data_IF_341470968606
#
_entry.id   IF_341470968606
#
_cell.length_a   1.000
_cell.length_b   1.000
_cell.length_c   1.000
_cell.angle_alpha   90.00
_cell.angle_beta   90.00
_cell.angle_gamma   90.00
#
_symmetry.space_group_name_H-M   'P 1'
#
loop_
_entity.id
_entity.type
_entity.pdbx_description
1 polymer ?
#
# COMPACT_ATOMS: atom_id res chain seq x y z
N UNK A 1 46.12 9.97 2.24
CA UNK A 1 44.77 10.12 3.05
C UNK A 1 44.36 11.57 3.13
N UNK A 2 43.04 11.34 2.34
CA UNK A 2 41.61 12.56 2.72
C UNK A 2 41.15 12.31 1.67
N UNK A 3 39.80 11.46 3.22
CA UNK A 3 38.53 10.67 2.70
C UNK A 3 37.67 11.83 2.33
N UNK A 4 36.98 11.08 1.12
CA UNK A 4 35.52 11.93 1.00
C UNK A 4 34.54 11.34 2.30
N UNK A 5 34.22 12.32 2.85
CA UNK A 5 33.12 12.35 4.03
C UNK A 5 31.89 12.19 3.29
N UNK A 6 31.37 10.77 3.38
CA UNK A 6 29.80 10.40 3.42
C UNK A 6 29.05 11.67 3.96
N UNK A 7 28.21 12.55 3.25
CA UNK A 7 27.52 13.53 3.90
C UNK A 7 26.58 12.74 5.00
N UNK A 8 26.11 12.24 6.24
CA UNK A 8 25.70 11.72 6.98
C UNK A 8 24.23 12.53 6.63
N UNK A 9 23.04 11.97 6.12
CA UNK A 9 21.56 12.56 5.67
C UNK A 9 21.38 12.46 7.22
N UNK A 10 20.95 13.20 7.86
CA UNK A 10 20.23 12.84 9.39
C UNK A 10 18.89 12.08 8.94
N UNK A 11 18.98 10.90 9.54
CA UNK A 11 17.72 10.23 9.92
C UNK A 11 16.53 11.18 10.43
N UNK A 12 15.87 11.08 9.67
CA UNK A 12 14.35 11.72 10.27
C UNK A 12 13.83 10.95 11.23
N UNK A 13 13.26 12.11 12.10
CA UNK A 13 12.15 10.73 13.37
C UNK A 13 11.02 10.35 12.79
N UNK A 14 10.73 9.35 13.10
CA UNK A 14 9.47 8.24 12.51
C UNK A 14 7.97 8.91 13.29
N UNK A 15 8.79 9.47 14.09
CA UNK A 15 7.13 10.10 15.24
C UNK A 15 7.03 10.96 14.19
N UNK A 16 7.54 11.88 13.40
CA UNK A 16 6.45 12.75 12.61
C UNK A 16 5.80 12.36 11.52
N UNK A 17 5.69 11.41 11.15
CA UNK A 17 4.99 10.45 10.17
C UNK A 17 3.38 10.59 10.67
N UNK A 18 2.74 10.99 9.53
CA UNK A 18 1.25 10.58 10.00
C UNK A 18 0.84 9.23 9.91
N UNK A 19 0.19 8.43 10.55
CA UNK A 19 0.18 6.91 10.31
C UNK A 19 -1.70 6.92 10.41
N UNK A 20 -2.35 6.36 9.43
CA UNK A 20 -3.65 6.19 9.79
C UNK A 20 -3.86 4.61 9.05
N UNK A 21 -5.38 4.29 9.57
CA UNK A 21 -5.95 2.67 9.57
C UNK A 21 -5.12 1.54 10.56
N UNK A 22 -4.90 0.38 10.06
CA UNK A 22 -4.08 -0.69 10.56
C UNK A 22 -4.62 -1.49 11.83
N UNK A 23 -3.38 -1.81 12.54
CA UNK A 23 -4.07 -2.16 14.20
C UNK A 23 -4.50 -1.28 14.79
N UNK A 24 -3.56 -0.35 15.31
CA UNK A 24 -4.95 0.88 15.91
C UNK A 24 -5.90 0.91 15.62
N UNK A 25 -6.01 1.04 14.50
CA UNK A 25 -7.74 1.22 13.59
C UNK A 25 -8.72 0.54 13.97
N UNK A 26 -8.12 -1.16 13.84
CA UNK A 26 -8.84 -2.29 14.35
C UNK A 26 -9.16 -2.21 15.33
N UNK A 27 -8.01 -2.05 16.57
CA UNK A 27 -8.25 -2.71 17.93
C UNK A 27 -9.24 -1.61 18.76
N UNK A 28 -9.21 -0.23 18.36
CA UNK A 28 -9.93 0.72 18.58
C UNK A 28 -11.53 0.71 18.46
N UNK A 29 -11.82 0.23 17.45
CA UNK A 29 -13.49 -0.33 16.33
C UNK A 29 -13.45 -1.40 17.33
N UNK A 30 -12.54 -2.38 17.23
CA UNK A 30 -13.65 -3.66 18.07
C UNK A 30 -14.04 -3.79 19.46
N UNK A 31 -12.95 -3.11 19.92
CA UNK A 31 -13.53 -2.10 21.25
C UNK A 31 -14.71 -1.89 21.61
N UNK A 32 -15.03 -0.71 20.48
CA UNK A 32 -16.27 0.23 20.66
C UNK A 32 -17.11 -0.93 20.58
N UNK A 33 -16.72 -1.56 19.08
CA UNK A 33 -18.07 -2.64 18.55
C UNK A 33 -18.41 -3.75 19.86
N UNK A 34 -17.68 -3.92 20.69
CA UNK A 34 -18.04 -4.68 21.59
C UNK A 34 -18.27 -4.50 23.08
N UNK A 35 -18.31 -3.26 22.90
CA UNK A 35 -18.79 -2.26 23.95
C UNK A 35 -20.46 -1.74 23.84
N UNK A 36 -20.68 -1.41 22.40
CA UNK A 36 -22.09 -1.83 22.19
C UNK A 36 -22.67 -2.88 22.08
N UNK A 37 -22.11 -3.82 22.20
CA UNK A 37 -22.86 -5.65 21.81
C UNK A 37 -23.27 -5.71 23.26
N UNK A 38 -22.30 -5.26 24.22
CA UNK A 38 -22.76 -5.52 25.60
C UNK A 38 -23.45 -4.52 26.00
N UNK A 39 -23.58 -3.39 25.93
CA UNK A 39 -24.72 -2.15 26.57
C UNK A 39 -25.99 -2.74 25.60
N UNK A 40 -26.04 -3.00 24.59
CA UNK A 40 -27.38 -3.61 23.55
C UNK A 40 -27.93 -4.79 24.63
N UNK A 41 -26.71 -6.01 24.99
CA UNK A 41 -27.39 -6.87 25.64
C UNK A 41 -28.26 -6.61 26.84
N UNK A 42 -27.31 -5.99 28.23
CA UNK A 42 -27.58 -4.98 29.09
C UNK A 42 -29.06 -4.61 29.05
N UNK A 43 -29.05 -3.43 27.79
CA UNK A 43 -30.33 -2.99 28.04
C UNK A 43 -31.55 -3.92 27.53
N UNK A 44 -31.25 -4.98 26.84
CA UNK A 44 -32.24 -6.33 26.65
C UNK A 44 -32.91 -6.91 28.08
N UNK A 45 -31.90 -7.36 28.21
CA UNK A 45 -31.96 -8.02 29.83
C UNK A 45 -32.85 -6.95 30.31
N UNK A 46 -32.36 -5.57 31.13
CA UNK A 46 -33.02 -4.48 31.79
C UNK A 46 -34.53 -4.10 31.10
N UNK A 47 -34.57 -4.14 30.20
CA UNK A 47 -36.24 -4.03 29.67
C UNK A 47 -37.21 -5.23 29.77
N UNK A 48 -36.47 -6.29 30.21
CA UNK A 48 -37.73 -7.26 30.20
C UNK A 48 -38.07 -7.63 31.71
N UNK A 49 -37.22 -6.68 32.38
CA UNK A 49 -37.47 -6.79 34.48
C UNK A 49 -38.75 -6.17 34.23
N UNK A 50 -39.24 -5.43 33.79
CA UNK A 50 -40.77 -4.42 33.97
C UNK A 50 -41.79 -5.30 34.33
N UNK A 51 -41.62 -6.31 32.90
CA UNK A 51 -42.65 -7.45 32.72
C UNK A 51 -42.50 -8.49 33.80
N UNK A 52 -41.43 -9.18 33.86
CA UNK A 52 -41.20 -9.64 35.25
C UNK A 52 -41.35 -9.04 36.87
N UNK A 53 -41.22 -8.61 36.61
CA UNK A 53 -42.00 -7.53 38.15
C UNK A 53 -43.36 -7.12 38.05
N UNK A 54 -43.89 -7.03 37.23
CA UNK A 54 -45.36 -6.75 36.99
C UNK A 54 -46.19 -7.84 37.49
N UNK A 55 -45.90 -9.25 36.37
CA UNK A 55 -46.29 -10.45 36.44
C UNK A 55 -45.96 -10.58 38.00
N UNK A 56 -45.03 -10.55 38.89
CA UNK A 56 -44.63 -11.42 39.73
C UNK A 56 -45.77 -10.40 41.34
N UNK A 57 -45.39 -8.67 40.70
CA UNK A 57 -46.73 -8.33 41.77
C UNK A 57 -47.66 -8.05 41.83
N UNK A 58 -48.46 -8.97 40.19
CA UNK A 58 -49.86 -9.12 40.02
C UNK A 58 -50.42 -10.55 40.72
N UNK A 59 -49.35 -11.49 41.22
CA UNK A 59 -49.30 -12.53 41.52
C UNK A 59 -49.63 -13.01 43.10
N UNK A 60 -48.13 -11.76 43.63
CA UNK A 60 -48.62 -11.07 45.25
C UNK A 60 -50.20 -10.53 45.42
N UNK A 61 -50.37 -9.79 44.82
CA UNK A 61 -51.75 -8.93 45.22
C UNK A 61 -52.77 -9.59 44.77
N UNK A 62 -53.03 -10.74 44.05
CA UNK A 62 -54.12 -11.82 43.86
C UNK A 62 -54.19 -12.86 45.69
N UNK A 63 -53.04 -12.76 46.41
CA UNK A 63 -53.07 -13.52 47.52
C UNK A 63 -53.17 -12.82 48.74
N UNK A 64 -52.77 -11.61 48.42
CA UNK A 64 -52.59 -10.38 49.81
C UNK A 64 -54.32 -10.42 49.87
N UNK A 65 -54.37 -9.70 51.62
CA UNK A 65 -55.84 -9.27 51.35
C UNK A 65 -55.91 -7.78 50.60
N UNK A 66 -56.19 -7.55 49.85
CA UNK A 66 -56.08 -6.17 48.94
C UNK A 66 -56.56 -5.02 49.71
N UNK A 67 -56.69 -5.34 51.19
CA UNK A 67 -57.12 -3.74 52.05
C UNK A 67 -56.28 -3.53 52.97
N UNK A 68 -55.24 -4.17 53.34
CA UNK A 68 -53.69 -4.29 54.05
C UNK A 68 -53.02 -2.88 53.77
N UNK A 69 -52.62 -2.26 54.84
CA UNK A 69 -51.38 -1.39 54.77
C UNK A 69 -50.15 -1.78 54.00
N UNK A 70 -49.55 -3.25 54.47
CA UNK A 70 -48.30 -3.73 53.89
C UNK A 70 -48.64 -4.22 52.56
N UNK A 71 -49.96 -4.68 51.90
CA UNK A 71 -50.26 -4.68 50.57
C UNK A 71 -49.82 -3.14 50.07
N UNK A 72 -50.55 -2.28 50.61
CA UNK A 72 -50.67 -0.76 49.62
C UNK A 72 -48.83 -0.33 49.54
N UNK A 73 -48.10 -0.86 50.59
CA UNK A 73 -46.72 -0.66 50.60
C UNK A 73 -45.97 -1.25 49.98
N UNK A 74 -45.95 -2.72 49.82
CA UNK A 74 -45.55 -3.55 48.44
C UNK A 74 -45.67 -3.04 47.25
N UNK A 75 -47.43 -2.79 47.07
CA UNK A 75 -47.23 -2.13 46.02
C UNK A 75 -46.51 -0.55 44.96
N UNK A 76 -46.60 0.18 46.01
CA UNK A 76 -45.92 1.34 45.77
C UNK A 76 -44.38 0.83 45.44
N UNK A 77 -43.84 0.38 46.21
CA UNK A 77 -42.22 -0.54 46.33
C UNK A 77 -42.04 -1.15 45.05
N UNK A 78 -42.94 -2.16 44.59
CA UNK A 78 -43.14 -2.96 42.83
C UNK A 78 -43.13 -1.55 42.07
N UNK A 79 -44.05 -0.78 42.42
CA UNK A 79 -44.32 0.32 41.49
C UNK A 79 -42.45 0.91 40.85
N UNK A 80 -41.91 1.50 42.27
CA UNK A 80 -41.23 1.85 42.10
C UNK A 80 -39.69 1.39 41.22
N UNK A 81 -39.75 -0.13 42.42
CA UNK A 81 -38.73 -0.27 41.23
C UNK A 81 -38.90 -1.19 40.15
N UNK A 82 -40.32 -1.17 39.23
CA UNK A 82 -40.36 -1.38 37.79
C UNK A 82 -40.41 0.04 37.44
N UNK A 83 -40.43 1.46 37.50
CA UNK A 83 -39.94 2.88 37.25
C UNK A 83 -38.53 2.79 37.04
N UNK A 84 -37.96 2.29 37.94
CA UNK A 84 -36.15 2.37 38.36
C UNK A 84 -35.87 1.43 37.16
N UNK A 85 -36.20 -0.11 36.40
CA UNK A 85 -36.08 -0.60 35.80
C UNK A 85 -35.96 -0.06 34.58
N UNK A 86 -37.24 0.24 34.44
CA UNK A 86 -37.71 0.99 33.11
C UNK A 86 -36.22 2.16 31.96
N UNK A 87 -36.54 3.25 33.72
CA UNK A 87 -35.29 3.83 33.79
C UNK A 87 -33.72 3.55 33.23
N UNK A 88 -33.08 2.78 33.75
CA UNK A 88 -32.53 1.80 33.63
C UNK A 88 -31.65 1.45 32.27
N UNK A 89 -32.98 0.81 31.75
CA UNK A 89 -33.04 0.36 30.40
C UNK A 89 -33.09 1.35 29.67
N UNK A 90 -33.46 2.74 29.60
CA UNK A 90 -33.34 3.97 28.70
C UNK A 90 -32.10 4.56 28.71
N UNK A 91 -31.71 4.49 29.90
CA UNK A 91 -30.09 4.98 29.58
C UNK A 91 -28.92 4.21 29.71
N UNK A 92 -29.41 2.92 29.98
CA UNK A 92 -28.49 2.01 29.18
C UNK A 92 -28.84 2.13 27.61
N UNK A 93 -29.47 2.26 27.04
CA UNK A 93 -29.87 2.30 25.42
C UNK A 93 -29.13 3.32 24.96
N UNK A 94 -29.09 4.52 26.03
CA UNK A 94 -28.68 5.77 25.69
C UNK A 94 -27.03 5.91 25.62
N UNK A 95 -26.66 5.18 26.63
CA UNK A 95 -25.31 5.13 26.26
C UNK A 95 -24.55 4.04 25.44
N UNK A 96 -26.21 2.76 25.21
CA UNK A 96 -24.91 2.43 23.85
C UNK A 96 -25.21 3.28 22.45
N UNK A 97 -26.21 3.96 22.28
CA UNK A 97 -26.09 4.74 21.10
C UNK A 97 -25.08 6.62 21.12
N UNK A 98 -24.44 6.34 22.56
CA UNK A 98 -23.33 7.43 22.83
C UNK A 98 -21.61 6.55 22.34
N UNK A 99 -21.76 5.11 22.64
CA UNK A 99 -20.90 4.53 22.19
C UNK A 99 -20.70 4.62 20.63
N UNK A 100 -22.26 4.59 20.04
CA UNK A 100 -21.86 3.79 18.72
C UNK A 100 -21.56 5.57 17.79
N UNK A 101 -21.83 6.64 18.69
CA UNK A 101 -21.87 8.15 18.21
C UNK A 101 -20.15 7.97 18.03
N UNK A 102 -19.51 7.80 18.61
CA UNK A 102 -17.95 7.65 19.16
C UNK A 102 -17.64 6.34 18.55
N UNK A 103 -17.60 5.42 17.91
CA UNK A 103 -17.10 4.63 17.27
C UNK A 103 -17.25 5.25 15.32
N UNK A 104 -18.62 6.07 15.06
CA UNK A 104 -18.74 6.57 13.94
C UNK A 104 -17.65 7.87 13.92
N UNK A 105 -17.98 8.15 15.03
CA UNK A 105 -16.89 9.82 15.26
C UNK A 105 -15.49 9.48 15.35
N UNK A 106 -14.64 8.18 15.86
CA UNK A 106 -13.50 7.80 15.64
C UNK A 106 -13.19 7.38 13.93
N UNK A 107 -14.01 6.76 13.31
CA UNK A 107 -13.92 6.35 11.74
C UNK A 107 -13.51 7.72 11.56
N UNK A 108 -14.65 9.19 11.34
CA UNK A 108 -14.83 9.95 10.97
C UNK A 108 -13.19 10.86 11.04
N UNK A 109 -12.74 10.57 13.00
CA UNK A 109 -11.80 11.40 12.57
C UNK A 109 -10.52 10.76 12.03
N UNK A 110 -10.44 10.24 11.77
CA UNK A 110 -9.47 8.84 11.34
C UNK A 110 -9.05 9.07 9.73
N UNK A 111 -10.33 9.25 9.10
CA UNK A 111 -10.55 9.83 7.51
C UNK A 111 -10.27 11.25 7.78
N UNK A 112 -10.83 11.96 8.55
CA UNK A 112 -10.35 13.35 8.45
C UNK A 112 -8.32 13.68 8.40
N UNK A 113 -7.52 12.83 9.14
CA UNK A 113 -6.14 12.70 9.15
C UNK A 113 -5.88 12.17 7.99
N UNK A 114 -6.36 11.13 7.36
CA UNK A 114 -6.16 10.69 6.18
C UNK A 114 -6.20 11.39 5.28
N UNK A 115 -7.68 12.40 4.97
CA UNK A 115 -7.72 13.37 4.18
C UNK A 115 -6.46 14.69 4.12
N UNK A 116 -6.54 14.90 5.32
CA UNK A 116 -5.65 15.81 5.93
C UNK A 116 -3.76 15.90 5.13
N UNK A 117 -3.65 14.88 5.22
CA UNK A 117 -2.37 14.38 5.45
C UNK A 117 -2.23 14.36 3.02
N UNK A 118 -2.83 13.79 3.29
CA UNK A 118 -3.02 13.59 1.54
C UNK A 118 -3.70 14.88 0.63
N UNK A 119 -4.34 15.90 1.36
CA UNK A 119 -4.60 16.74 0.61
C UNK A 119 -3.43 17.80 -0.19
N UNK A 120 -2.62 17.75 0.57
CA UNK A 120 -1.24 18.58 -0.20
C UNK A 120 -1.08 17.74 -1.82
N UNK A 121 -1.29 16.63 -1.49
CA UNK A 121 -0.67 16.18 -3.01
C UNK A 121 -2.51 16.13 -3.78
N UNK A 122 -3.04 16.05 -3.10
CA UNK A 122 -4.66 16.53 -4.19
C UNK A 122 -4.59 18.05 -4.62
N UNK A 123 -4.21 19.01 -3.62
CA UNK A 123 -3.59 20.33 -4.40
C UNK A 123 -2.93 20.12 -5.41
N UNK A 124 -1.77 19.79 -5.08
CA UNK A 124 -0.52 19.47 -5.71
C UNK A 124 -0.61 18.57 -7.51
N UNK A 125 -1.88 18.13 -6.85
CA UNK A 125 -2.28 17.21 -8.50
C UNK A 125 -2.78 18.55 -9.00
N UNK A 126 -3.89 19.34 -8.46
CA UNK A 126 -4.72 20.69 -9.22
C UNK A 126 -3.72 21.27 -9.96
N UNK A 127 -2.51 21.72 -9.08
CA UNK A 127 -1.25 22.65 -9.87
C UNK A 127 -0.77 22.13 -10.83
N UNK A 128 -0.45 20.86 -11.18
CA UNK A 128 0.33 20.04 -12.30
C UNK A 128 -1.19 19.86 -13.48
N UNK A 129 -2.23 19.32 -12.61
CA UNK A 129 -3.66 19.64 -13.68
C UNK A 129 -3.86 20.20 -14.89
N UNK A 130 -2.46 21.17 -15.17
CA UNK A 130 -2.34 21.61 -17.13
C UNK A 130 -1.68 19.93 -17.58
N UNK A 131 -1.74 19.46 -17.22
CA UNK A 131 -0.79 17.77 -17.55
C UNK A 131 -1.00 16.83 -17.18
N UNK A 132 -2.69 15.98 -16.64
CA UNK A 132 -3.10 14.98 -16.86
C UNK A 132 -4.59 15.17 -16.58
N UNK A 133 -5.50 14.48 -17.85
CA UNK A 133 -7.14 14.98 -17.76
C UNK A 133 -7.47 13.45 -17.37
N UNK A 134 -8.90 13.94 -16.37
CA UNK A 134 -9.60 13.64 -15.71
C UNK A 134 -9.79 12.17 -15.84
N UNK A 135 -10.46 11.57 -17.41
CA UNK A 135 -10.80 10.99 -18.08
C UNK A 135 -9.66 9.53 -17.88
N UNK A 136 -8.88 9.70 -17.16
CA UNK A 136 -8.00 8.17 -17.06
C UNK A 136 -8.35 7.29 -15.81
N UNK A 137 -8.43 8.24 -14.60
CA UNK A 137 -8.32 7.42 -13.47
C UNK A 137 -9.64 6.93 -13.05
N UNK A 138 -9.48 5.69 -12.94
CA UNK A 138 -10.53 4.98 -12.59
C UNK A 138 -11.57 5.71 -11.36
N UNK A 139 -13.07 6.09 -11.25
CA UNK A 139 -13.98 6.58 -10.48
C UNK A 139 -14.72 5.28 -10.43
N UNK A 140 -14.76 4.58 -8.70
CA UNK A 140 -15.33 3.83 -8.17
C UNK A 140 -16.55 3.47 -8.99
N UNK A 141 -16.77 2.38 -9.64
CA UNK A 141 -18.05 2.14 -9.94
C UNK A 141 -18.71 2.69 -11.30
N UNK A 142 -17.74 3.05 -11.75
CA UNK A 142 -17.97 3.72 -13.18
C UNK A 142 -17.17 2.70 -14.42
N UNK A 143 -17.54 2.34 -15.65
CA UNK A 143 -17.06 1.61 -16.43
C UNK A 143 -15.87 2.68 -17.21
N UNK A 144 -14.86 1.48 -18.12
CA UNK A 144 -13.55 2.34 -18.19
C UNK A 144 -14.50 4.00 -19.43
N UNK A 145 -13.81 4.93 -19.58
CA UNK A 145 -15.02 5.95 -20.44
C UNK A 145 -13.32 5.74 -21.77
N UNK A 146 -13.96 5.80 -22.72
CA UNK A 146 -12.84 5.49 -23.69
C UNK A 146 -12.07 6.34 -24.18
N UNK A 147 -12.56 7.74 -23.53
CA UNK A 147 -11.94 9.16 -23.33
C UNK A 147 -10.30 9.12 -22.69
N UNK A 148 -10.42 8.40 -21.52
CA UNK A 148 -8.91 8.35 -20.84
C UNK A 148 -8.06 7.79 -21.51
N UNK A 149 -7.58 6.83 -22.52
CA UNK A 149 -6.68 6.61 -23.21
C UNK A 149 -6.35 7.58 -24.44
N UNK A 150 -7.29 8.28 -24.57
CA UNK A 150 -7.11 9.22 -25.97
C UNK A 150 -6.07 11.10 -25.01
N UNK A 151 -6.69 10.83 -23.54
CA UNK A 151 -6.40 12.30 -23.00
C UNK A 151 -5.40 12.29 -22.85
N UNK A 152 -4.33 10.68 -22.35
CA UNK A 152 -2.87 10.39 -22.06
C UNK A 152 -2.26 10.74 -23.17
N UNK A 153 -2.69 10.51 -24.49
CA UNK A 153 -1.55 10.35 -25.20
C UNK A 153 -1.47 11.43 -25.55
N UNK A 154 -1.98 12.91 -25.60
CA UNK A 154 -1.94 14.10 -25.69
C UNK A 154 -0.75 14.59 -24.69
N UNK A 155 -0.74 14.00 -23.32
CA UNK A 155 0.30 13.87 -22.19
C UNK A 155 1.83 13.55 -22.34
N UNK A 156 1.61 12.60 -22.81
CA UNK A 156 3.10 11.37 -23.08
C UNK A 156 3.60 11.97 -24.33
N UNK A 157 3.10 13.03 -25.32
CA UNK A 157 3.46 13.25 -26.59
C UNK A 157 3.68 14.44 -26.40
N UNK A 158 4.68 15.03 -25.53
CA UNK A 158 4.85 16.88 -25.41
C UNK A 158 5.50 16.87 -26.89
N UNK A 159 4.52 18.01 -27.36
CA UNK A 159 5.10 18.70 -28.45
C UNK A 159 6.14 18.49 -29.16
N UNK A 160 6.05 17.89 -30.38
CA UNK A 160 6.80 17.83 -31.98
C UNK A 160 5.17 17.17 -32.70
N UNK A 161 5.02 18.15 -33.59
CA UNK A 161 4.21 17.23 -35.17
C UNK A 161 3.96 16.44 -35.43
N UNK A 162 2.84 15.66 -35.11
CA UNK A 162 2.37 14.08 -35.47
C UNK A 162 1.72 14.34 -36.47
N UNK A 163 1.83 14.14 -37.66
CA UNK A 163 1.30 14.17 -38.82
C UNK A 163 0.11 13.36 -38.38
N UNK A 164 -1.08 13.87 -39.17
CA UNK A 164 -2.93 13.61 -39.33
C UNK A 164 -2.36 11.86 -40.19
N UNK A 165 -3.33 10.54 -40.09
CA UNK A 165 -3.35 9.62 -40.39
C UNK A 165 -2.31 8.37 -40.69
N UNK A 166 -2.27 8.10 -39.63
CA UNK A 166 -2.40 6.53 -39.66
C UNK A 166 -2.89 5.85 -38.07
N UNK A 167 -4.00 4.76 -38.21
CA UNK A 167 -4.42 4.21 -36.52
C UNK A 167 -3.47 3.26 -36.23
N UNK A 168 -2.22 3.85 -35.46
CA UNK A 168 -1.87 3.34 -34.57
C UNK A 168 -2.23 2.72 -33.37
N UNK A 169 -2.55 1.43 -33.53
CA UNK A 169 -2.89 0.74 -32.67
C UNK A 169 -1.69 0.40 -31.49
N UNK A 170 -2.20 1.02 -30.35
CA UNK A 170 -0.72 0.49 -28.95
C UNK A 170 -0.21 -0.72 -29.94
N UNK A 171 0.75 -1.15 -30.17
CA UNK A 171 0.96 -2.15 -30.41
C UNK A 171 1.36 -3.17 -29.74
N UNK A 172 0.56 -3.22 -28.62
CA UNK A 172 0.47 -4.25 -27.66
C UNK A 172 -1.09 -4.44 -26.97
N UNK A 173 -1.33 -5.60 -27.13
CA UNK A 173 -2.86 -5.97 -27.05
C UNK A 173 -2.69 -7.09 -25.70
N UNK A 174 -3.53 -6.94 -24.54
CA UNK A 174 -3.45 -7.84 -23.57
C UNK A 174 -3.54 -9.37 -24.18
N UNK A 175 -3.50 -9.87 -25.47
CA UNK A 175 -3.28 -10.59 -25.90
C UNK A 175 -1.94 -11.33 -26.42
N UNK A 176 -1.31 -10.28 -26.46
CA UNK A 176 0.48 -10.34 -26.99
C UNK A 176 1.71 -11.07 -25.58
N UNK A 177 1.94 -12.28 -26.18
CA UNK A 177 2.79 -12.58 -25.54
C UNK A 177 4.10 -12.17 -25.11
N UNK A 178 4.45 -11.45 -23.79
CA UNK A 178 5.86 -11.48 -23.43
C UNK A 178 7.08 -12.65 -23.81
N UNK A 179 8.13 -12.66 -24.21
CA UNK A 179 9.21 -13.59 -23.83
C UNK A 179 9.58 -13.18 -22.32
N UNK A 180 9.89 -14.36 -21.46
CA UNK A 180 10.97 -14.09 -19.90
C UNK A 180 11.78 -14.68 -20.18
N UNK A 181 12.74 -14.64 -19.59
CA UNK A 181 14.21 -14.82 -19.28
C UNK A 181 14.35 -14.88 -17.85
N UNK A 182 14.66 -16.36 -17.25
CA UNK A 182 14.96 -15.98 -15.64
C UNK A 182 16.09 -16.16 -15.82
N UNK A 183 16.90 -15.68 -14.50
CA UNK A 183 18.32 -15.78 -14.03
C UNK A 183 18.05 -16.14 -12.58
N UNK A 184 19.67 -16.76 -12.13
CA UNK A 184 19.66 -16.63 -10.91
C UNK A 184 20.54 -15.96 -10.35
N UNK A 185 20.54 -14.92 -8.69
CA UNK A 185 21.54 -14.04 -8.49
C UNK A 185 21.45 -14.36 -7.03
N UNK A 186 22.15 -13.65 -6.44
CA UNK A 186 22.57 -13.36 -4.72
C UNK A 186 21.43 -13.22 -4.65
N UNK A 187 21.01 -14.03 -2.87
CA UNK A 187 20.47 -13.76 -2.40
C UNK A 187 20.49 -12.63 -1.77
N UNK A 188 19.06 -11.79 -0.78
CA UNK A 188 19.34 -10.69 -0.28
C UNK A 188 19.64 -10.95 0.98
N UNK A 189 21.34 -10.43 1.47
CA UNK A 189 21.57 -10.84 2.94
C UNK A 189 20.96 -9.74 3.94
N UNK A 190 20.04 -9.42 3.97
CA UNK A 190 19.67 -8.57 5.03
C UNK A 190 18.30 -9.15 5.37
N UNK A 191 17.95 -8.76 6.69
CA UNK A 191 16.09 -9.30 6.86
C UNK A 191 15.36 -8.85 6.39
N UNK A 192 14.71 -9.79 5.47
CA UNK A 192 13.54 -9.70 4.53
C UNK A 192 12.27 -8.80 4.96
N UNK A 193 12.32 -8.98 6.80
CA UNK A 193 11.03 -8.71 6.78
C UNK A 193 10.92 -6.70 7.24
N UNK A 194 11.75 -6.17 7.33
CA UNK A 194 12.04 -4.82 7.09
C UNK A 194 11.83 -3.83 5.92
N UNK A 195 11.24 -2.99 6.07
CA UNK A 195 10.90 -1.60 5.62
C UNK A 195 12.20 -1.49 4.33
N UNK A 196 13.70 -1.29 5.40
CA UNK A 196 14.81 -0.66 4.68
C UNK A 196 14.86 -1.75 3.49
N UNK A 197 14.54 -3.12 4.11
CA UNK A 197 14.84 -4.02 2.85
C UNK A 197 13.92 -3.97 1.77
N UNK A 198 12.71 -3.59 2.24
CA UNK A 198 11.51 -3.72 0.88
C UNK A 198 12.32 -2.57 -0.19
N UNK A 199 12.71 -1.17 0.54
CA UNK A 199 13.15 -0.10 -0.15
C UNK A 199 14.34 -0.60 -0.98
N UNK A 200 15.57 -0.99 -0.39
CA UNK A 200 16.61 -1.47 -1.05
C UNK A 200 16.32 -2.35 -2.38
N UNK A 201 15.32 -3.16 -2.49
CA UNK A 201 14.74 -4.54 -2.89
C UNK A 201 14.34 -3.69 -4.59
N UNK A 202 13.46 -2.57 -4.38
CA UNK A 202 12.96 -2.06 -5.30
C UNK A 202 13.93 -0.91 -6.20
N UNK A 203 14.72 -0.33 -4.87
CA UNK A 203 16.09 0.33 -6.01
C UNK A 203 16.70 -0.90 -6.66
N UNK A 204 16.75 -1.75 -6.27
CA UNK A 204 17.71 -3.36 -7.15
C UNK A 204 17.16 -3.33 -8.37
N UNK A 205 15.67 -3.33 -8.29
CA UNK A 205 14.74 -3.85 -8.81
C UNK A 205 14.54 -2.75 -10.29
N UNK A 206 14.72 -1.67 -9.91
CA UNK A 206 14.50 -0.62 -10.57
C UNK A 206 15.25 -0.34 -11.74
N UNK A 207 16.75 -0.73 -10.84
CA UNK A 207 18.08 -0.76 -11.71
C UNK A 207 18.99 0.93 -10.77
N UNK A 208 18.14 1.41 -10.13
CA UNK A 208 18.77 2.28 -9.24
C UNK A 208 20.16 2.18 -8.48
N UNK A 209 20.36 0.64 -7.81
CA UNK A 209 21.28 -0.17 -7.08
C UNK A 209 21.70 -1.37 -7.87
N UNK A 210 22.82 -1.50 -7.14
CA UNK A 210 23.37 -2.95 -7.42
C UNK A 210 22.71 -4.05 -6.42
N UNK A 211 22.67 -5.23 -6.70
CA UNK A 211 23.02 -6.31 -5.85
C UNK A 211 23.89 -6.72 -5.23
N UNK A 212 23.78 -7.43 -4.36
CA UNK A 212 24.83 -7.72 -2.96
C UNK A 212 25.67 -8.36 -3.70
N UNK A 213 25.96 -8.73 -4.57
CA UNK A 213 27.22 -9.03 -5.84
C UNK A 213 27.96 -8.25 -6.38
N UNK A 214 27.16 -7.21 -6.96
CA UNK A 214 27.58 -6.16 -7.55
C UNK A 214 26.95 -5.71 -8.42
N UNK A 215 26.52 -7.13 -9.06
CA UNK A 215 25.86 -6.94 -10.08
C UNK A 215 24.58 -6.71 -10.68
N UNK A 216 24.04 -5.75 -11.55
CA UNK A 216 22.80 -4.76 -11.90
C UNK A 216 21.18 -5.72 -12.14
N UNK A 217 20.57 -5.60 -12.11
CA UNK A 217 18.92 -5.84 -12.33
C UNK A 217 18.68 -5.22 -13.63
N UNK A 218 18.29 -6.30 -14.65
CA UNK A 218 18.22 -5.82 -16.03
C UNK A 218 17.14 -4.86 -15.89
N UNK A 219 16.72 -4.04 -17.05
CA UNK A 219 15.20 -3.55 -17.00
C UNK A 219 14.35 -4.29 -17.85
N UNK A 220 13.64 -3.32 -17.31
CA UNK A 220 11.92 -4.47 -17.30
C UNK A 220 11.75 -5.90 -16.76
N UNK A 221 12.72 -5.87 -15.66
CA UNK A 221 12.46 -7.17 -14.59
C UNK A 221 11.75 -7.25 -13.34
N UNK A 222 11.23 -7.85 -12.45
CA UNK A 222 11.22 -8.07 -11.28
C UNK A 222 11.83 -9.29 -10.60
N UNK A 223 12.13 -8.81 -8.91
CA UNK A 223 12.97 -9.59 -8.64
C UNK A 223 11.69 -10.51 -7.75
N UNK A 224 12.23 -11.87 -7.62
CA UNK A 224 11.57 -12.98 -6.95
C UNK A 224 12.69 -13.95 -5.84
N UNK A 225 12.40 -13.37 -5.00
CA UNK A 225 13.16 -14.15 -3.26
C UNK A 225 12.39 -15.15 -2.62
N UNK A 226 12.35 -16.28 -2.76
CA UNK A 226 12.32 -17.74 -2.16
C UNK A 226 12.83 -17.95 -0.83
N UNK A 227 12.01 -17.46 0.46
CA UNK A 227 12.46 -17.45 1.53
C UNK A 227 11.84 -19.40 1.84
N UNK A 228 12.68 -20.10 2.35
CA UNK A 228 12.34 -21.33 3.07
C UNK A 228 12.00 -20.95 4.36
N UNK A 229 11.08 -21.52 5.28
CA UNK A 229 10.46 -21.39 6.35
C UNK A 229 10.80 -22.74 8.03
N UNK A 230 10.70 -22.41 8.53
CA UNK A 230 11.26 -23.33 9.67
C UNK A 230 9.89 -24.12 9.89
N UNK A 231 9.05 -24.23 9.70
CA UNK A 231 7.79 -24.91 9.02
C UNK A 231 7.50 -25.62 7.81
N UNK A 232 8.56 -25.49 7.06
CA UNK A 232 8.84 -26.45 5.89
C UNK A 232 8.22 -25.48 4.38
N UNK A 233 7.20 -24.76 4.79
CA UNK A 233 6.84 -23.58 4.03
C UNK A 233 7.82 -22.64 3.48
N UNK A 234 7.14 -22.09 2.17
CA UNK A 234 8.01 -21.06 1.82
C UNK A 234 7.39 -19.87 1.68
N UNK A 235 8.12 -18.53 1.62
CA UNK A 235 7.40 -16.79 1.52
C UNK A 235 8.17 -16.58 0.31
N UNK A 236 7.28 -16.52 -0.91
CA UNK A 236 8.03 -15.90 -1.81
C UNK A 236 7.35 -13.94 -1.55
N UNK A 237 8.59 -13.76 -1.99
CA UNK A 237 8.46 -12.02 -2.03
C UNK A 237 8.53 -11.61 -3.54
N UNK A 238 7.78 -11.06 -3.90
CA UNK A 238 8.17 -10.31 -5.05
C UNK A 238 8.54 -8.81 -5.46
N UNK A 239 9.60 -8.46 -5.45
CA UNK A 239 9.43 -6.90 -5.73
C UNK A 239 9.02 -6.20 -7.47
N UNK A 240 7.72 -5.65 -7.36
CA UNK A 240 7.84 -5.16 -8.70
C UNK A 240 8.10 -3.73 -8.69
N UNK A 241 9.49 -3.02 -9.53
CA UNK A 241 9.86 -1.67 -9.70
C UNK A 241 8.54 -0.60 -10.40
N UNK A 242 8.93 0.37 -10.60
CA UNK A 242 7.61 1.45 -11.11
C UNK A 242 8.34 1.67 -12.92
N UNK A 243 7.46 2.76 -12.95
CA UNK A 243 7.82 2.93 -14.69
C UNK A 243 9.28 3.09 -15.02
N UNK A 244 9.94 2.95 -15.90
CA UNK A 244 11.03 2.79 -16.49
C UNK A 244 11.69 3.35 -17.75
N UNK A 245 10.41 3.86 -18.41
CA UNK A 245 10.65 4.52 -19.50
C UNK A 245 8.68 5.15 -20.14
N UNK A 246 8.54 6.30 -20.47
CA UNK A 246 6.84 7.10 -20.00
C UNK A 246 6.99 6.88 -21.61
N UNK A 247 7.65 6.36 -22.71
CA UNK A 247 6.88 6.11 -23.58
C UNK A 247 5.98 4.82 -24.00
N UNK A 248 4.90 5.40 -24.63
CA UNK A 248 3.72 4.93 -24.76
C UNK A 248 4.04 3.47 -25.30
N UNK A 249 5.07 3.04 -26.17
CA UNK A 249 5.81 1.54 -26.80
C UNK A 249 7.58 1.73 -26.74
N UNK A 250 7.60 1.11 -25.50
CA UNK A 250 9.14 0.96 -25.61
C UNK A 250 10.09 0.38 -26.62
N UNK A 251 10.24 1.42 -27.61
CA UNK A 251 11.38 0.11 -28.80
C UNK A 251 12.34 -0.22 -28.41
N UNK A 252 12.82 -0.38 -26.96
CA UNK A 252 13.14 -1.56 -26.56
C UNK A 252 12.56 -2.45 -25.86
N UNK A 253 11.78 -2.60 -26.45
CA UNK A 253 10.40 -3.71 -25.87
C UNK A 253 10.11 -3.82 -24.40
N UNK A 254 10.23 -2.74 -23.23
CA UNK A 254 10.40 -2.96 -22.26
C UNK A 254 8.87 -2.72 -21.91
N UNK A 255 8.59 -3.59 -20.20
CA UNK A 255 7.14 -3.76 -20.17
C UNK A 255 6.62 -2.90 -18.89
N UNK A 256 7.44 -2.36 -18.80
CA UNK A 256 7.08 -1.02 -17.18
C UNK A 256 7.12 0.49 -18.12
N UNK A 257 6.23 0.50 -18.84
CA UNK A 257 6.09 1.41 -19.59
C UNK A 257 4.85 2.64 -19.61
N UNK A 258 5.07 3.68 -20.21
CA UNK A 258 3.52 4.27 -20.42
C UNK A 258 2.67 3.60 -20.84
N UNK A 259 2.25 2.60 -21.54
CA UNK A 259 1.64 1.04 -21.90
C UNK A 259 1.12 0.83 -20.88
N UNK A 260 2.18 0.55 -19.70
CA UNK A 260 1.92 -1.07 -19.17
C UNK A 260 1.24 0.31 -17.68
N UNK A 261 1.32 1.74 -17.50
CA UNK A 261 0.40 2.32 -16.69
C UNK A 261 -1.44 2.22 -17.07
N UNK A 262 -1.03 2.53 -18.41
CA UNK A 262 -2.54 2.85 -19.06
C UNK A 262 -3.64 1.77 -18.72
N UNK A 263 -2.88 0.45 -19.62
CA UNK A 263 -3.72 -0.76 -19.53
C UNK A 263 -3.55 -1.30 -17.61
N UNK A 264 -2.87 -0.97 -16.65
CA UNK A 264 -3.06 -0.99 -15.22
C UNK A 264 -4.18 -0.35 -14.77
N UNK A 265 -4.76 0.94 -15.34
CA UNK A 265 -5.64 1.95 -14.72
C UNK A 265 -6.86 1.38 -15.55
N UNK A 266 -6.47 1.48 -16.63
CA UNK A 266 -8.10 0.41 -17.92
C UNK A 266 -8.43 -0.50 -17.26
N UNK A 267 -7.76 -1.56 -16.03
CA UNK A 267 -8.33 -2.98 -15.66
C UNK A 267 -7.58 -4.19 -16.68
N UNK A 268 -7.20 -3.79 -18.04
CA UNK A 268 -7.26 -4.73 -18.63
C UNK A 268 -5.63 -5.27 -18.42
N UNK A 269 -5.68 -6.63 -18.69
CA UNK A 269 -4.07 -7.46 -18.67
C UNK A 269 -2.81 -6.64 -18.94
N UNK A 270 -1.78 -6.90 -18.68
CA UNK A 270 -0.84 -5.94 -19.02
C UNK A 270 0.79 -6.98 -19.46
N UNK A 271 1.75 -6.58 -20.33
CA UNK A 271 2.51 -7.07 -19.79
C UNK A 271 3.45 -7.33 -18.65
N UNK A 272 3.37 -6.24 -17.89
CA UNK A 272 3.96 -6.81 -16.68
C UNK A 272 3.28 -7.90 -15.73
N UNK A 273 2.01 -7.76 -15.59
CA UNK A 273 0.90 -8.98 -14.74
C UNK A 273 1.29 -9.87 -15.49
N UNK A 274 1.10 -10.57 -16.84
CA UNK A 274 2.03 -11.82 -17.23
C UNK A 274 3.07 -11.84 -16.72
N UNK A 275 3.84 -10.97 -16.59
CA UNK A 275 5.72 -11.34 -15.70
C UNK A 275 5.35 -11.73 -14.48
N UNK A 276 5.07 -11.32 -13.55
CA UNK A 276 4.09 -11.14 -12.38
C UNK A 276 3.68 -12.88 -11.97
N UNK A 277 2.85 -12.92 -13.07
CA UNK A 277 1.81 -14.31 -13.06
C UNK A 277 2.62 -15.32 -13.52
N UNK A 278 3.76 -15.67 -14.51
CA UNK A 278 4.80 -16.28 -14.83
C UNK A 278 6.20 -16.60 -13.86
N UNK A 279 5.99 -15.67 -13.23
CA UNK A 279 7.49 -15.50 -12.11
C UNK A 279 6.74 -16.07 -10.86
N UNK A 280 5.31 -16.16 -10.94
CA UNK A 280 4.99 -16.35 -9.61
C UNK A 280 4.38 -17.96 -9.80
N UNK A 281 4.62 -18.74 -11.10
CA UNK A 281 3.57 -19.93 -11.68
C UNK A 281 5.14 -20.73 -11.23
N UNK A 282 6.19 -20.05 -11.82
CA UNK A 282 7.57 -20.96 -11.55
C UNK A 282 8.01 -21.46 -10.03
N UNK A 283 7.46 -20.91 -9.63
CA UNK A 283 7.30 -21.14 -8.02
C UNK A 283 6.82 -22.31 -7.45
N UNK A 284 6.38 -22.41 -8.11
CA UNK A 284 5.39 -24.16 -7.75
C UNK A 284 4.65 -23.90 -6.30
N UNK A 285 4.10 -22.85 -5.99
CA UNK A 285 3.71 -22.77 -4.65
C UNK A 285 2.74 -23.86 -4.07
N UNK A 286 2.98 -24.79 -2.98
CA UNK A 286 2.14 -25.61 -2.35
C UNK A 286 1.15 -25.00 -1.24
N UNK A 287 0.47 -25.62 -0.60
CA UNK A 287 -0.19 -25.25 0.95
C UNK A 287 0.52 -24.84 1.48
N UNK A 288 0.08 -24.00 2.29
CA UNK A 288 1.32 -23.04 3.27
C UNK A 288 2.36 -22.47 3.15
N UNK A 289 2.08 -22.01 1.87
CA UNK A 289 3.18 -20.96 1.06
C UNK A 289 2.56 -20.12 0.78
N UNK A 290 3.21 -18.72 1.09
CA UNK A 290 3.19 -17.07 0.96
C UNK A 290 3.39 -16.38 0.44
N UNK A 291 2.73 -15.22 -0.26
CA UNK A 291 3.23 -14.44 -1.16
C UNK A 291 3.42 -13.13 -0.35
N UNK A 292 4.12 -12.21 -0.36
CA UNK A 292 4.69 -10.88 0.04
C UNK A 292 4.89 -9.81 -1.56
N UNK A 293 4.22 -9.18 -1.79
CA UNK A 293 4.90 -7.70 -2.56
C UNK A 293 5.62 -6.96 -1.75
N UNK A 294 6.66 -6.26 -2.92
CA UNK A 294 6.70 -5.32 -2.50
C UNK A 294 6.35 -4.07 -4.38
N UNK A 295 6.43 -3.00 -4.12
CA UNK A 295 5.83 -2.17 -5.08
C UNK A 295 6.08 -0.91 -4.75
N UNK A 296 6.95 -0.18 -5.93
CA UNK A 296 6.82 1.12 -6.66
C UNK A 296 5.72 1.44 -7.32
N UNK A 297 5.83 2.87 -7.46
CA UNK A 297 4.66 3.66 -8.28
C UNK A 297 4.07 2.47 -9.41
N UNK A 298 4.28 2.73 -10.36
CA UNK A 298 3.71 1.72 -11.65
C UNK A 298 3.12 0.54 -11.19
N UNK A 299 4.11 0.04 -10.42
CA UNK A 299 4.31 -1.74 -9.61
C UNK A 299 2.95 -1.98 -9.02
N UNK A 300 2.63 -0.50 -7.84
CA UNK A 300 1.23 -0.48 -7.34
C UNK A 300 0.59 -1.41 -7.96
N UNK A 301 0.08 -0.49 -9.37
CA UNK A 301 -0.81 -0.55 -10.35
C UNK A 301 -1.15 -2.12 -10.86
N UNK A 302 -0.12 -2.29 -11.00
CA UNK A 302 -0.24 -4.19 -11.98
C UNK A 302 -0.02 -4.86 -10.57
N UNK A 303 0.11 -4.77 -9.22
CA UNK A 303 0.20 -6.11 -8.22
C UNK A 303 -1.68 -5.57 -7.75
N UNK A 304 -2.12 -4.71 -7.44
CA UNK A 304 -3.52 -4.36 -7.09
C UNK A 304 -4.65 -4.71 -8.42
N UNK A 305 -4.07 -4.48 -9.32
CA UNK A 305 -5.47 -4.89 -10.70
C UNK A 305 -4.84 -6.45 -10.41
N UNK A 306 -4.06 -6.71 -10.14
CA UNK A 306 -4.10 -8.40 -10.02
C UNK A 306 -5.11 -8.99 -8.61
N UNK A 307 -4.95 -8.22 -7.51
CA UNK A 307 -5.22 -8.32 -6.37
C UNK A 307 -7.14 -8.35 -6.46
N UNK A 308 -7.57 -7.78 -7.84
CA UNK A 308 -8.83 -7.22 -7.64
C UNK A 308 -9.45 -9.02 -8.29
N UNK A 309 -8.74 -9.89 -8.98
CA UNK A 309 -8.89 -11.34 -9.78
C UNK A 309 -9.05 -12.29 -8.53
N UNK A 310 -9.74 -12.81 -8.37
CA UNK A 310 -9.95 -13.77 -7.35
C UNK A 310 -9.75 -14.98 -7.45
N UNK A 311 -9.42 -14.89 -8.78
CA UNK A 311 -8.86 -16.12 -9.35
C UNK A 311 -6.81 -16.05 -9.56
N UNK A 312 -6.68 -15.03 -9.46
CA UNK A 312 -5.14 -15.02 -9.04
C UNK A 312 -5.31 -15.06 -7.82
N UNK A 313 -5.66 -14.63 -6.66
CA UNK A 313 -5.84 -14.76 -5.33
C UNK A 313 -6.06 -15.86 -4.72
N UNK A 314 -6.64 -17.15 -5.26
CA UNK A 314 -7.39 -18.15 -4.93
C UNK A 314 -5.54 -19.37 -5.70
N UNK A 315 -4.62 -18.90 -6.71
CA UNK A 315 -3.65 -19.02 -7.16
C UNK A 315 -2.55 -19.08 -5.73
N UNK A 316 -2.67 -17.68 -5.55
CA UNK A 316 -1.13 -17.21 -5.09
C UNK A 316 -1.39 -16.52 -4.05
N UNK A 317 -1.84 -17.05 -2.75
CA UNK A 317 -2.08 -16.74 -1.73
C UNK A 317 -1.49 -15.63 -0.67
N UNK A 318 -1.63 -14.43 -1.27
CA UNK A 318 -1.12 -12.78 -1.02
C UNK A 318 -1.18 -12.36 -0.03
N UNK A 319 -0.48 -12.23 0.99
CA UNK A 319 -0.78 -12.11 2.37
C UNK A 319 -0.55 -10.56 2.74
N UNK A 320 0.81 -9.93 2.05
CA UNK A 320 1.30 -8.75 2.31
C UNK A 320 1.80 -7.94 1.17
N UNK A 321 1.49 -6.54 1.30
CA UNK A 321 2.06 -5.67 0.10
C UNK A 321 2.45 -4.22 0.69
N UNK A 322 3.82 -4.03 0.78
CA UNK A 322 4.38 -3.10 1.25
C UNK A 322 4.56 -1.95 -0.54
N UNK A 323 4.10 -0.83 -0.35
CA UNK A 323 4.10 -0.08 -1.49
C UNK A 323 4.62 0.78 -1.24
N UNK A 324 5.68 1.70 -1.97
CA UNK A 324 6.10 3.17 -1.89
C UNK A 324 6.19 3.84 -3.14
N UNK A 325 5.27 4.99 -2.55
CA UNK A 325 5.14 5.92 -4.05
C UNK A 325 4.03 5.28 -4.75
N UNK A 326 3.22 4.33 -4.48
CA UNK A 326 2.32 3.97 -5.16
C UNK A 326 0.57 4.51 -5.24
N UNK A 327 -0.44 3.73 -5.99
CA UNK A 327 -1.75 4.27 -6.29
C UNK A 327 -2.64 3.63 -5.34
N UNK A 328 -2.66 2.82 -4.37
CA UNK A 328 -3.35 1.90 -4.12
C UNK A 328 -4.75 1.99 -3.67
N UNK A 329 -4.95 3.49 -3.91
CA UNK A 329 -6.42 3.77 -3.53
C UNK A 329 -7.62 3.72 -5.02
N UNK A 330 -6.66 3.51 -6.12
CA UNK A 330 -7.54 3.50 -7.52
C UNK A 330 -8.52 2.13 -7.08
N UNK A 331 -7.44 0.89 -6.68
CA UNK A 331 -8.51 -0.57 -6.26
C UNK A 331 -9.04 -0.93 -5.12
N UNK A 332 -9.65 -1.78 -5.46
CA UNK A 332 -10.28 -2.65 -4.25
C UNK A 332 -9.33 -3.36 -3.62
N UNK A 333 -8.85 -2.69 -2.16
CA UNK A 333 -7.68 -3.73 -1.41
C UNK A 333 -8.41 -5.14 -1.10
N UNK A 334 -8.50 -6.29 -1.20
CA UNK A 334 -9.08 -6.74 -0.11
C UNK A 334 -8.59 -6.96 1.58
N UNK A 335 -9.73 -7.66 2.36
CA UNK A 335 -9.75 -7.71 3.57
C UNK A 335 -8.88 -8.52 3.88
N UNK A 336 -8.26 -9.48 3.42
CA UNK A 336 -7.59 -10.77 4.08
C UNK A 336 -6.33 -10.17 3.51
N UNK A 337 -5.68 -9.11 2.70
CA UNK A 337 -4.55 -8.96 2.47
C UNK A 337 -3.72 -7.71 3.46
N UNK A 338 -2.74 -7.59 4.07
CA UNK A 338 -2.08 -6.92 4.59
C UNK A 338 -1.60 -5.91 3.72
N UNK A 339 -1.73 -4.18 3.92
CA UNK A 339 -0.85 -3.28 3.23
C UNK A 339 -0.49 -2.16 3.61
N UNK A 340 1.20 -2.13 3.47
CA UNK A 340 1.72 -0.75 4.33
C UNK A 340 1.69 0.51 2.59
N UNK A 341 1.11 1.45 2.80
CA UNK A 341 1.43 2.31 1.90
C UNK A 341 2.17 3.35 2.64
N UNK A 342 3.29 3.62 2.00
CA UNK A 342 3.54 5.34 2.16
C UNK A 342 4.04 5.79 1.45
N UNK A 343 3.59 7.23 1.48
CA UNK A 343 3.59 8.35 0.45
C UNK A 343 4.50 9.46 0.83
N UNK A 344 5.04 9.92 0.01
CA UNK A 344 6.10 11.10 0.79
C UNK A 344 5.22 12.47 0.39
N UNK A 345 5.52 13.39 1.21
CA UNK A 345 4.52 14.56 1.06
C UNK A 345 4.56 15.36 -0.08
N UNK A 346 5.31 15.43 -0.52
CA UNK A 346 5.94 16.32 -1.72
C UNK A 346 5.67 15.59 -3.19
N UNK A 347 5.06 14.31 -2.96
CA UNK A 347 5.05 13.17 -4.56
C UNK A 347 3.91 13.41 -4.41
N UNK A 348 3.41 13.77 -6.05
CA UNK A 348 1.66 13.88 -6.42
C UNK A 348 1.64 12.42 -6.89
N UNK A 349 2.45 11.58 -7.14
CA UNK A 349 2.13 10.72 -7.59
C UNK A 349 1.07 9.60 -6.66
N UNK A 350 0.84 9.15 -5.19
CA UNK A 350 0.05 8.76 -4.94
C UNK A 350 -1.67 9.76 -4.57
N UNK A 351 -1.23 10.70 -4.74
CA UNK A 351 -2.68 11.67 -4.73
C UNK A 351 -3.63 11.41 -6.49
N UNK A 352 -2.95 10.88 -7.41
CA UNK A 352 -3.32 11.08 -8.70
C UNK A 352 -4.31 10.11 -8.81
N UNK A 353 -5.03 9.28 -7.93
CA UNK A 353 -6.39 8.39 -8.50
C UNK A 353 -7.65 9.58 -7.72
N UNK A 354 -6.93 10.68 -6.89
CA UNK A 354 -7.88 11.33 -6.55
C UNK A 354 -8.79 11.32 -5.49
N UNK A 355 -8.57 9.90 -5.16
CA UNK A 355 -9.81 9.32 -3.78
C UNK A 355 -8.76 9.39 -2.54
N UNK A 356 -9.64 10.39 -1.62
CA UNK A 356 -8.92 10.08 -0.48
C UNK A 356 -8.54 8.89 0.42
N UNK A 357 -7.22 8.67 0.84
CA UNK A 357 -7.37 7.36 1.74
C UNK A 357 -8.47 6.86 2.61
N UNK A 358 -8.64 5.45 2.40
CA UNK A 358 -9.79 5.57 3.66
C UNK A 358 -9.27 4.69 4.76
N UNK A 359 -9.15 4.60 6.01
CA UNK A 359 -8.26 3.99 7.00
C UNK A 359 -9.00 2.26 6.82
N UNK A 360 -8.65 1.58 7.09
CA UNK A 360 -8.97 0.20 6.98
C UNK A 360 -8.17 -0.50 8.08
N UNK A 361 -8.52 -1.73 8.77
CA UNK A 361 -8.01 -2.43 9.66
C UNK A 361 -6.92 -3.40 8.59
N UNK A 362 -6.77 -3.53 7.68
CA UNK A 362 -5.92 -4.09 6.90
C UNK A 362 -4.90 -2.96 6.17
N UNK A 363 -5.27 -2.01 6.28
CA UNK A 363 -4.25 -0.98 5.69
C UNK A 363 -3.43 -0.19 6.19
N UNK A 364 -2.52 0.02 6.30
CA UNK A 364 -1.62 0.75 7.14
C UNK A 364 -1.02 2.17 5.66
N UNK A 365 -1.63 2.86 5.80
CA UNK A 365 -1.47 4.14 5.29
C UNK A 365 -0.66 5.52 5.92
N UNK A 366 1.02 6.11 5.58
CA UNK A 366 1.96 6.39 6.58
C UNK A 366 2.36 7.19 5.44
N UNK A 367 2.19 8.64 5.43
CA UNK A 367 2.68 9.87 5.26
C UNK A 367 3.90 10.82 5.92
N UNK A 368 4.79 10.40 5.25
CA UNK A 368 5.91 11.19 5.56
C UNK A 368 6.34 12.61 5.42
N UNK A 369 6.96 13.86 5.99
CA UNK A 369 7.01 14.94 6.16
C UNK A 369 7.62 15.12 4.88
N UNK A 370 7.81 16.43 4.31
CA UNK A 370 8.47 17.18 3.40
C UNK A 370 9.71 16.98 3.52
N UNK A 371 10.58 16.89 2.43
CA UNK A 371 11.91 16.87 2.55
C UNK A 371 12.84 18.28 2.87
N UNK A 372 14.01 18.91 3.25
CA UNK A 372 14.37 20.27 3.75
C UNK A 372 14.77 20.91 2.15
N UNK A 373 15.34 19.87 1.34
CA UNK A 373 15.93 19.97 0.31
C UNK A 373 15.24 20.38 -0.96
N UNK A 374 14.06 20.52 -0.87
CA UNK A 374 13.61 21.24 -2.21
C UNK A 374 14.02 22.57 -2.56
N UNK A 375 15.06 21.60 -3.21
CA UNK A 375 15.90 23.27 -3.92
C UNK A 375 15.49 24.03 -5.00
N UNK A 376 16.43 24.32 -5.49
CA UNK A 376 15.89 25.70 -6.77
C UNK A 376 15.62 25.36 -8.02
N UNK A 377 15.47 23.72 -8.14
CA UNK A 377 14.54 23.58 -9.85
C UNK A 377 13.52 23.74 -9.68
N UNK A 378 12.94 23.91 -10.78
CA UNK A 378 11.78 24.21 -11.53
C UNK A 378 10.23 23.03 -10.62
N UNK A 379 9.38 23.46 -10.20
CA UNK A 379 8.06 22.02 -9.54
C UNK A 379 8.50 21.03 -10.49
N UNK A 380 8.74 20.67 -11.72
CA UNK A 380 8.69 19.48 -11.94
C UNK A 380 9.38 18.05 -11.76
N UNK A 381 10.96 19.25 -11.32
CA UNK A 381 12.31 18.82 -10.88
C UNK A 381 12.11 17.97 -9.40
N UNK A 382 11.26 18.57 -8.58
CA UNK A 382 11.06 18.78 -7.06
C UNK A 382 10.03 17.28 -7.20
N UNK A 383 9.24 17.24 -7.66
CA UNK A 383 7.99 16.60 -7.85
C UNK A 383 8.89 14.76 -8.61
N UNK A 384 9.80 14.89 -9.33
CA UNK A 384 10.52 13.99 -9.52
C UNK A 384 11.92 13.34 -9.19
N UNK A 385 12.04 14.06 -8.36
CA UNK A 385 13.06 13.81 -7.09
C UNK A 385 12.40 13.31 -5.73
N UNK A 386 11.09 14.25 -5.24
CA UNK A 386 10.25 13.61 -4.64
C UNK A 386 9.66 12.07 -4.25
N UNK A 387 9.02 11.78 -6.03
CA UNK A 387 8.78 10.34 -6.82
C UNK A 387 10.23 9.30 -6.52
N UNK A 388 11.39 9.80 -6.12
CA UNK A 388 12.55 9.08 -6.42
C UNK A 388 12.32 7.71 -5.33
N UNK A 389 13.10 7.05 -5.67
CA UNK A 389 13.29 5.32 -5.02
C UNK A 389 13.89 5.76 -3.83
N UNK A 390 15.18 6.86 -4.05
CA UNK A 390 16.20 7.29 -2.45
C UNK A 390 15.35 7.40 -1.32
N UNK A 391 14.60 8.75 -1.84
CA UNK A 391 13.88 9.30 -0.15
C UNK A 391 13.27 8.54 0.17
N UNK A 392 12.13 7.39 -0.77
CA UNK A 392 11.40 6.59 -0.33
C UNK A 392 12.05 5.24 0.23
N UNK A 393 12.84 4.65 0.09
CA UNK A 393 14.41 3.88 0.83
C UNK A 393 15.17 4.56 2.05
N UNK A 394 14.76 5.64 1.88
CA UNK A 394 15.64 6.39 3.39
C UNK A 394 13.75 5.98 3.92
N UNK A 395 12.59 6.80 3.92
CA UNK A 395 11.14 6.88 4.28
C UNK A 395 11.60 4.88 4.98
N UNK A 396 11.37 4.32 4.56
CA UNK A 396 11.41 3.07 4.42
C UNK A 396 12.38 2.72 5.65
N UNK A 397 13.55 2.97 6.10
CA UNK A 397 14.30 3.13 6.75
C UNK A 397 14.27 3.34 8.11
N UNK A 398 13.89 4.84 8.05
CA UNK A 398 13.27 5.61 9.24
C UNK A 398 12.18 4.80 9.91
N UNK A 399 11.54 4.11 9.34
CA UNK A 399 9.97 3.29 9.62
C UNK A 399 10.31 2.12 10.47
N UNK A 400 11.41 1.71 10.43
CA UNK A 400 12.00 0.56 11.25
C UNK A 400 11.70 0.71 11.91
N UNK A 401 12.23 2.01 12.38
CA UNK A 401 12.45 2.67 14.23
C UNK A 401 10.94 3.14 14.54
N UNK A 402 10.17 3.12 13.57
CA UNK A 402 8.86 3.43 14.14
C UNK A 402 7.98 2.59 15.40
N UNK A 403 8.05 3.59 16.20
CA UNK A 403 6.50 3.14 17.45
C UNK A 403 5.24 2.87 17.56
N UNK A 404 4.93 3.42 16.52
CA UNK A 404 3.34 3.59 16.18
C UNK A 404 2.81 1.94 16.16
N UNK A 405 1.91 2.01 16.75
CA UNK A 405 0.95 0.52 16.68
C UNK A 405 0.70 -0.06 15.39
N UNK A 406 0.47 0.63 14.31
CA UNK A 406 -0.10 0.02 12.87
C UNK A 406 1.07 -0.50 12.13
N UNK A 407 2.25 0.37 12.08
CA UNK A 407 3.34 -0.04 11.46
C UNK A 407 3.79 -1.24 12.24
N UNK A 408 4.14 -0.94 13.05
CA UNK A 408 4.72 -2.17 14.40
C UNK A 408 3.62 -3.66 13.97
N UNK A 409 2.52 -3.47 13.95
CA UNK A 409 1.60 -4.46 14.00
C UNK A 409 1.87 -4.96 12.00
N UNK A 410 1.63 -4.20 11.25
CA UNK A 410 2.21 -4.81 9.75
C UNK A 410 3.58 -5.19 10.04
N UNK A 411 4.52 -4.98 10.72
CA UNK A 411 5.82 -5.46 10.82
C UNK A 411 6.08 -6.59 11.26
N UNK A 412 5.10 -6.81 11.97
CA UNK A 412 4.92 -8.32 13.07
C UNK A 412 4.69 -9.10 11.81
N UNK A 413 3.22 -9.00 11.24
CA UNK A 413 3.00 -9.77 10.07
C UNK A 413 3.70 -9.57 9.38
N UNK A 414 4.38 -8.98 8.54
CA UNK A 414 5.11 -9.49 8.08
C UNK A 414 6.74 -10.60 8.26
N UNK A 415 6.76 -10.03 9.10
CA UNK A 415 7.86 -10.65 10.48
C UNK A 415 7.44 -12.50 9.79
N UNK A 416 6.03 -12.31 10.63
CA UNK A 416 5.47 -14.08 10.75
C UNK A 416 5.49 -14.17 9.21
N UNK A 417 5.02 -13.82 8.14
CA UNK A 417 4.97 -14.12 6.60
C UNK A 417 6.14 -14.46 5.95
N UNK A 418 7.41 -13.79 6.58
CA UNK A 418 8.60 -14.13 6.09
C UNK A 418 9.50 -15.31 7.22
N UNK A 419 9.05 -15.91 7.80
CA UNK A 419 9.46 -16.85 8.81
C UNK A 419 10.68 -16.02 9.91
N UNK A 420 10.60 -14.64 9.86
CA UNK A 420 11.91 -14.16 11.17
C UNK A 420 11.01 -13.83 12.26
N UNK A 421 9.54 -13.79 12.44
CA UNK A 421 8.62 -13.42 13.40
C UNK A 421 8.40 -14.33 14.80
N UNK A 422 9.59 -15.93 14.71
CA UNK A 422 9.48 -16.02 16.22
C UNK A 422 10.72 -16.98 16.14
N UNK A 423 11.37 -16.12 17.50
CA UNK A 423 12.07 -16.39 18.29
C UNK A 423 11.86 -16.77 19.74
N UNK A 424 11.30 -17.94 19.75
CA UNK A 424 11.77 -18.09 21.20
C UNK A 424 13.36 -18.17 21.47
N UNK A 425 14.07 -17.44 22.45
CA UNK A 425 15.47 -17.67 23.05
C UNK A 425 16.19 -19.01 22.49
N UNK A 426 16.32 -19.30 21.27
CA UNK A 426 17.12 -20.37 20.67
C UNK A 426 18.82 -19.59 20.46
N UNK A 427 19.61 -19.93 21.09
CA UNK A 427 21.03 -19.42 21.19
C UNK A 427 21.65 -19.95 19.56
N UNK A 428 22.31 -18.76 19.46
CA UNK A 428 22.90 -18.99 17.83
C UNK A 428 24.05 -19.70 17.63
N UNK A 429 23.08 -20.76 17.24
CA UNK A 429 24.97 -21.96 16.55
C UNK A 429 24.78 -21.84 15.26
N UNK A 430 26.15 -21.72 15.01
CA UNK A 430 26.90 -21.27 13.89
C UNK A 430 26.19 -22.29 12.79
N UNK A 431 24.66 -22.99 12.58
CA UNK A 431 24.66 -23.48 11.63
C UNK A 431 23.72 -22.57 10.23
N UNK A 432 24.44 -22.72 9.05
CA UNK A 432 23.93 -22.26 7.63
C UNK A 432 22.39 -22.34 7.81
N UNK A 433 21.75 -21.23 8.08
CA UNK A 433 20.08 -20.97 8.21
C UNK A 433 19.63 -21.35 6.39
N UNK A 434 18.53 -21.63 6.50
CA UNK A 434 18.07 -21.96 4.99
C UNK A 434 18.16 -21.32 3.62
N UNK A 435 19.05 -21.65 3.39
CA UNK A 435 19.28 -20.87 1.73
C UNK A 435 18.08 -20.14 0.77
N UNK A 436 18.31 -18.65 1.38
CA UNK A 436 17.41 -17.89 0.02
C UNK A 436 17.88 -18.10 -0.81
N UNK A 437 16.73 -17.83 -2.30
CA UNK A 437 17.18 -17.93 -3.53
C UNK A 437 16.52 -17.10 -4.32
N UNK A 438 17.56 -16.42 -5.18
CA UNK A 438 16.81 -15.29 -5.62
C UNK A 438 16.72 -15.30 -6.72
N UNK A 439 16.00 -14.83 -7.67
CA UNK A 439 15.56 -14.79 -9.35
C UNK A 439 15.21 -13.05 -9.51
N UNK A 440 15.68 -13.21 -10.86
CA UNK A 440 15.60 -12.02 -11.69
C UNK A 440 14.55 -12.60 -12.99
N UNK A 441 13.43 -11.79 -13.34
CA UNK A 441 12.53 -12.74 -14.31
C UNK A 441 12.49 -11.54 -15.51
N UNK A 442 13.27 -11.07 -16.18
CA UNK A 442 13.21 -10.13 -17.35
C UNK A 442 12.03 -10.57 -18.26
N UNK A 443 11.39 -9.54 -18.96
CA UNK A 443 10.22 -9.76 -19.52
C UNK A 443 10.44 -8.86 -20.85
N UNK A 444 10.02 -8.81 -22.22
CA UNK A 444 10.23 -8.48 -23.10
C UNK A 444 9.32 -8.78 -23.79
N UNK A 445 8.54 -7.13 -24.41
CA UNK A 445 7.52 -7.14 -25.44
C UNK A 445 8.10 -7.83 -26.90
N UNK A 446 6.93 -8.49 -27.82
CA UNK A 446 7.44 -9.54 -28.38
C UNK A 446 6.82 -9.07 -29.98
N UNK A 447 6.05 -7.87 -29.85
CA UNK A 447 5.17 -7.27 -30.65
C UNK A 447 6.68 -6.05 -31.53
N UNK A 448 6.86 -5.38 -30.50
CA UNK A 448 7.60 -4.36 -30.71
C UNK A 448 8.94 -4.74 -31.50
N UNK A 449 9.40 -4.23 -33.16
CA UNK A 449 10.51 -5.07 -33.79
C UNK A 449 11.44 -4.07 -32.91
N UNK A 450 12.54 -5.46 -32.74
CA UNK A 450 13.37 -4.93 -32.03
C UNK A 450 14.36 -3.89 -33.05
N UNK A 451 14.91 -2.60 -32.53
CA UNK A 451 15.10 -1.60 -33.19
C UNK A 451 17.01 -1.75 -33.31
N UNK A 452 17.58 -2.60 -34.34
CA UNK A 452 19.04 -3.18 -34.25
C UNK A 452 19.94 -2.03 -32.91
N UNK A 453 20.70 -2.74 -31.84
CA UNK A 453 21.25 -1.51 -31.44
C UNK A 453 22.27 -1.08 -32.32
N UNK A 454 22.60 0.26 -33.10
CA UNK A 454 23.21 1.09 -33.19
C UNK A 454 24.67 0.55 -32.14
N UNK A 455 26.04 0.28 -32.94
CA UNK A 455 27.36 -0.30 -32.28
C UNK A 455 27.91 1.41 -31.93
N UNK A 456 27.56 1.89 -31.03
CA UNK A 456 28.03 3.05 -30.37
C UNK A 456 27.93 4.59 -29.78
N UNK A 457 26.68 4.21 -29.36
CA UNK A 457 26.56 5.61 -28.48
C UNK A 457 27.06 5.24 -27.38
N UNK A 458 28.04 6.52 -26.86
CA UNK A 458 28.31 6.61 -25.79
C UNK A 458 27.19 6.69 -24.16
N UNK A 459 27.64 5.74 -23.31
CA UNK A 459 26.58 5.88 -22.02
C UNK A 459 27.43 6.89 -21.60
N UNK A 460 25.81 7.88 -21.35
CA UNK A 460 25.97 8.99 -20.23
C UNK A 460 26.12 8.69 -18.80
N UNK A 461 27.52 8.41 -19.42
CA UNK A 461 28.15 8.97 -17.61
C UNK A 461 29.46 10.00 -18.01
N UNK A 462 28.80 11.19 -18.00
CA UNK A 462 29.49 12.23 -17.76
C UNK A 462 30.10 12.92 -16.63
N UNK A 463 30.69 12.68 -15.31
CA UNK A 463 30.74 13.22 -14.37
C UNK A 463 31.76 14.99 -15.13
N UNK A 464 30.83 15.58 -14.09
CA UNK A 464 31.11 16.91 -14.85
C UNK A 464 32.40 17.04 -14.43
N UNK A 465 33.78 17.55 -15.83
CA UNK A 465 34.71 18.40 -15.02
C UNK A 465 34.59 19.95 -15.46
N UNK A 466 35.49 20.55 -14.71
CA UNK A 466 35.42 22.12 -14.32
C UNK A 466 35.97 22.15 -15.92
N UNK A 467 35.25 23.36 -16.22
CA UNK A 467 35.59 24.66 -17.61
C UNK A 467 37.65 24.43 -17.51
N UNK A 468 37.91 24.92 -18.52
CA UNK A 468 39.35 25.59 -18.61
C UNK A 468 39.50 26.99 -18.52
N UNK A 469 40.05 28.11 -17.94
CA UNK A 469 39.79 29.36 -18.19
C UNK A 469 40.37 29.68 -19.32
N UNK A 470 39.78 30.53 -19.67
CA UNK A 470 40.21 31.84 -21.02
C UNK A 470 41.52 32.20 -20.61
N UNK A 471 42.26 32.32 -21.79
CA UNK A 471 43.22 33.32 -21.69
C UNK A 471 43.22 35.01 -22.13
N UNK A 472 43.66 35.68 -21.26
CA UNK A 472 43.68 36.78 -21.54
C UNK A 472 44.54 37.20 -22.56
N UNK A 473 43.86 37.97 -23.66
CA UNK A 473 44.11 38.85 -24.53
C UNK A 473 44.70 40.77 -24.52
N UNK A 474 45.88 40.97 -24.64
CA UNK A 474 46.19 42.38 -24.51
C UNK A 474 45.93 43.58 -24.80
N UNK A 475 45.47 44.11 -24.24
CA UNK A 475 46.11 45.90 -24.05
C UNK A 475 45.14 46.56 -23.05
#
# INVERSE_FOLDING_TARGET
MTGFAVSGEELRDPSTFVVTGGASFRVNLEALDTAIGALASAASVIAGLPVCLEAARAAVWRGACAGSASAAVFDDEAAALIGQAARAALDTRATARGVAAAASGYRAAEAQIAGAAGGHQLIMRGLVWGLVPPGLWRVPGEAPVREGAQSLRLLLGGASAVPPLVPWVVAGGPRDRISVVRSEVAAGSEDASTFAYAGRSLQQAQGAATLDDGTSVPPSSVLVERIPKPDASVAVIVTVPGTQTWSPDDPGGGIFDGEGNVDAMAGRDSHARQLIERALADQQLRAGDVVVFNAHSQGSLHVFGLLEDEDFRRRHPVVAVTVLGGVPTAFRVPDDVAVLSVANRDDVVPGLSGLPPVPRPNVVDVRTPSYPDVGSGGLLDAVVTAHGLDRYASDARELDASTDPSVRGYASLLGVAVGTGIIGTASAGAGAGPRRERFVYTGTDTTTPATPATPGAPSSSAALRPSPSLPRQPK
#
